data_IF_918928888467
#
_entry.id   IF_918928888467
#
_cell.length_a   1.000
_cell.length_b   1.000
_cell.length_c   1.000
_cell.angle_alpha   90.00
_cell.angle_beta   90.00
_cell.angle_gamma   90.00
#
_symmetry.space_group_name_H-M   'P 1'
#
loop_
_entity.id
_entity.type
_entity.pdbx_description
1 polymer ?
#
# COMPACT_ATOMS: atom_id res chain seq x y z
N UNK A 1 -10.45 29.93 12.90
CA UNK A 1 -9.07 29.65 11.98
C UNK A 1 -8.09 31.19 12.37
N UNK A 2 -7.46 31.71 12.92
CA UNK A 2 -6.21 32.80 13.05
C UNK A 2 -5.71 32.69 11.87
N UNK A 3 -6.25 34.20 10.67
CA UNK A 3 -5.41 34.38 9.55
C UNK A 3 -3.73 34.98 9.76
N UNK A 4 -2.79 34.14 9.78
CA UNK A 4 -1.41 34.49 9.41
C UNK A 4 -1.14 35.23 8.53
N UNK A 5 -0.93 36.49 8.39
CA UNK A 5 -0.41 37.41 7.47
C UNK A 5 1.38 37.20 7.06
N UNK A 6 1.47 36.34 6.55
CA UNK A 6 3.13 36.13 5.97
C UNK A 6 3.84 37.05 4.95
N UNK A 7 4.94 37.74 5.14
CA UNK A 7 5.70 38.69 4.68
C UNK A 7 6.87 37.69 4.04
N UNK A 8 6.49 37.99 2.52
CA UNK A 8 7.76 37.37 2.07
C UNK A 8 8.73 37.89 1.35
N UNK A 9 9.85 38.97 1.16
CA UNK A 9 10.61 39.22 0.32
C UNK A 9 10.99 39.09 -0.82
N UNK A 10 10.80 38.09 -1.53
CA UNK A 10 11.20 38.00 -2.60
C UNK A 10 10.21 37.39 -3.75
N UNK A 11 9.79 37.66 -4.82
CA UNK A 11 8.51 37.03 -5.64
C UNK A 11 8.85 35.94 -5.86
N UNK A 12 10.11 35.35 -6.29
CA UNK A 12 10.39 34.20 -6.54
C UNK A 12 10.25 32.98 -5.39
N UNK A 13 10.27 33.12 -4.14
CA UNK A 13 9.81 32.46 -3.04
C UNK A 13 7.95 32.47 -3.49
N UNK A 14 7.56 33.34 -3.65
CA UNK A 14 6.23 33.48 -3.72
C UNK A 14 5.62 32.62 -4.94
N UNK A 15 6.37 32.57 -6.24
CA UNK A 15 6.55 32.03 -7.45
C UNK A 15 6.22 30.57 -7.20
N UNK A 16 7.51 30.39 -6.16
CA UNK A 16 8.36 28.73 -5.99
C UNK A 16 6.64 27.92 -5.03
N UNK A 17 6.13 29.08 -4.19
CA UNK A 17 4.72 28.31 -3.45
C UNK A 17 4.23 28.30 -3.81
N UNK A 18 3.54 29.22 -5.36
CA UNK A 18 2.28 28.73 -5.67
C UNK A 18 2.62 28.00 -7.11
N UNK A 19 3.89 27.22 -7.59
CA UNK A 19 3.75 26.07 -8.73
C UNK A 19 3.72 25.05 -7.38
N UNK A 20 4.33 25.14 -6.07
CA UNK A 20 3.62 23.74 -5.41
C UNK A 20 2.42 23.78 -4.80
N UNK A 21 1.69 24.33 -5.17
CA UNK A 21 -0.12 24.60 -4.79
C UNK A 21 -0.56 24.46 -5.90
N UNK A 22 -0.08 24.57 -6.77
CA UNK A 22 -0.63 24.26 -8.73
C UNK A 22 -0.11 22.97 -9.11
N UNK A 23 0.35 22.02 -8.38
CA UNK A 23 0.21 20.65 -8.43
C UNK A 23 -1.41 20.71 -9.55
N UNK A 24 -1.26 19.68 -10.12
CA UNK A 24 -2.62 19.74 -11.21
C UNK A 24 -3.37 18.36 -10.17
N UNK A 25 -4.24 18.60 -9.72
CA UNK A 25 -4.97 17.55 -8.60
C UNK A 25 -6.14 17.19 -9.44
N UNK A 26 -5.39 15.91 -10.15
CA UNK A 26 -6.58 15.78 -11.61
C UNK A 26 -7.53 15.06 -10.26
N UNK A 27 -8.74 15.42 -11.02
CA UNK A 27 -9.91 15.80 -10.16
C UNK A 27 -10.73 14.10 -10.01
N UNK A 28 -10.09 12.92 -11.04
CA UNK A 28 -10.44 11.87 -10.85
C UNK A 28 -9.77 10.80 -10.10
N UNK A 29 -8.56 11.33 -9.70
CA UNK A 29 -7.34 10.41 -8.94
C UNK A 29 -7.65 10.96 -7.28
N UNK A 30 -8.00 10.40 -6.36
CA UNK A 30 -7.92 10.71 -4.82
C UNK A 30 -6.38 10.62 -4.42
N UNK A 31 -5.59 10.37 -5.20
CA UNK A 31 -3.87 9.85 -4.88
C UNK A 31 -3.27 10.72 -5.49
N UNK A 32 -2.33 12.07 -5.56
CA UNK A 32 -1.46 12.42 -6.20
C UNK A 32 -0.66 11.51 -6.75
N UNK A 33 -0.33 12.03 -8.14
CA UNK A 33 0.35 10.22 -9.13
C UNK A 33 1.86 10.78 -9.21
N UNK A 34 2.25 11.62 -8.22
CA UNK A 34 4.06 11.77 -7.98
C UNK A 34 4.44 11.19 -7.15
N UNK A 35 3.68 10.91 -5.94
CA UNK A 35 4.66 10.57 -4.28
C UNK A 35 4.99 8.55 -4.52
N UNK A 36 3.81 7.87 -4.97
CA UNK A 36 4.24 6.36 -4.71
C UNK A 36 4.26 5.73 -6.04
N UNK A 37 5.64 5.57 -6.37
CA UNK A 37 6.02 4.71 -7.83
C UNK A 37 6.47 3.37 -6.93
N UNK A 38 5.31 2.26 -7.55
CA UNK A 38 5.92 1.02 -7.44
C UNK A 38 6.01 0.70 -8.60
N UNK A 39 7.42 0.20 -9.26
CA UNK A 39 7.50 -0.58 -10.71
C UNK A 39 6.83 -2.02 -11.32
N UNK A 40 5.81 -1.84 -12.14
CA UNK A 40 5.66 -3.03 -12.43
C UNK A 40 6.02 -3.91 -13.26
N UNK A 41 7.37 -3.81 -13.14
CA UNK A 41 8.14 -5.20 -13.86
C UNK A 41 9.32 -5.85 -12.65
N UNK A 42 9.35 -5.15 -11.23
CA UNK A 42 10.35 -5.50 -11.01
C UNK A 42 9.54 -5.23 -9.29
N UNK A 43 8.73 -4.76 -9.26
CA UNK A 43 7.85 -4.74 -7.97
C UNK A 43 8.54 -3.84 -6.27
N UNK A 44 9.67 -3.23 -6.91
CA UNK A 44 10.60 -2.36 -5.94
C UNK A 44 9.97 -0.86 -5.93
N UNK A 45 10.34 -0.52 -5.25
CA UNK A 45 9.90 1.24 -4.56
C UNK A 45 10.32 2.42 -5.68
N UNK A 46 10.30 3.58 -5.27
CA UNK A 46 10.56 4.59 -6.07
C UNK A 46 11.18 5.07 -7.30
N UNK A 47 10.58 4.16 -8.26
CA UNK A 47 10.92 4.04 -9.95
C UNK A 47 9.54 3.39 -10.50
N UNK A 48 8.89 3.70 -11.96
CA UNK A 48 8.14 3.13 -12.37
C UNK A 48 8.99 2.36 -13.69
N UNK A 49 7.91 1.51 -14.29
CA UNK A 49 8.22 0.24 -15.20
C UNK A 49 8.86 1.61 -16.29
N UNK A 50 8.81 2.10 -16.63
CA UNK A 50 9.49 3.39 -17.98
C UNK A 50 10.92 3.53 -17.38
N UNK A 51 11.13 3.37 -15.78
CA UNK A 51 12.66 3.64 -15.52
C UNK A 51 13.39 2.74 -14.69
N UNK A 52 12.94 0.88 -15.41
CA UNK A 52 13.45 0.49 -14.66
C UNK A 52 14.14 -0.46 -15.55
N UNK A 53 15.79 -0.65 -14.89
CA UNK A 53 16.76 -1.35 -15.28
C UNK A 53 16.85 -2.42 -15.59
N UNK A 54 15.59 -3.56 -15.00
CA UNK A 54 15.69 -4.95 -14.96
C UNK A 54 14.91 -5.19 -16.60
N UNK A 55 15.58 -5.91 -17.07
CA UNK A 55 15.13 -6.47 -18.53
C UNK A 55 13.98 -7.59 -18.55
N UNK A 56 14.39 -8.25 -17.26
CA UNK A 56 12.68 -9.49 -17.24
C UNK A 56 11.97 -8.49 -16.11
N UNK A 57 10.57 -8.88 -16.78
CA UNK A 57 9.72 -8.79 -16.05
C UNK A 57 9.47 -10.16 -14.77
N UNK A 58 9.55 -9.75 -13.25
CA UNK A 58 9.48 -10.40 -12.42
C UNK A 58 8.03 -10.84 -12.48
N UNK A 59 7.65 -11.98 -11.58
CA UNK A 59 6.46 -12.55 -11.73
C UNK A 59 5.87 -12.12 -10.61
N UNK A 60 4.57 -11.32 -10.77
CA UNK A 60 3.70 -10.78 -9.19
C UNK A 60 3.52 -11.92 -7.86
N UNK A 61 3.64 -13.08 -8.30
CA UNK A 61 2.95 -13.67 -7.53
C UNK A 61 3.81 -14.84 -6.45
N UNK A 62 4.83 -15.76 -7.32
CA UNK A 62 6.11 -16.10 -6.77
C UNK A 62 7.42 -15.04 -6.93
N UNK A 63 7.46 -13.52 -7.64
CA UNK A 63 8.39 -13.35 -7.40
C UNK A 63 10.08 -13.33 -8.39
N UNK A 64 9.64 -14.90 -9.39
CA UNK A 64 10.73 -15.05 -9.79
C UNK A 64 10.72 -14.51 -11.25
N UNK A 65 11.40 -14.30 -11.95
CA UNK A 65 11.74 -13.87 -13.52
C UNK A 65 11.37 -14.91 -14.30
N UNK A 66 11.08 -15.53 -14.40
CA UNK A 66 11.81 -16.90 -15.02
C UNK A 66 10.13 -17.13 -16.22
N UNK A 67 8.99 -16.49 -16.01
CA UNK A 67 7.92 -16.93 -16.91
C UNK A 67 7.30 -15.72 -16.50
N UNK A 68 6.18 -15.48 -17.25
CA UNK A 68 5.38 -14.42 -17.08
C UNK A 68 3.68 -15.10 -16.08
N UNK A 69 3.48 -13.61 -15.54
CA UNK A 69 2.30 -14.06 -14.20
C UNK A 69 1.28 -14.42 -14.85
N UNK A 70 0.93 -14.10 -15.93
CA UNK A 70 -0.01 -15.58 -16.55
C UNK A 70 -0.55 -16.93 -16.31
N UNK A 71 1.63 -17.29 -16.64
CA UNK A 71 2.04 -18.73 -16.77
C UNK A 71 2.46 -18.97 -15.49
N UNK A 72 2.38 -18.64 -14.54
CA UNK A 72 2.74 -18.64 -12.50
C UNK A 72 1.68 -19.75 -12.60
N UNK A 73 2.21 -20.86 -11.98
CA UNK A 73 1.86 -22.21 -11.33
C UNK A 73 0.98 -22.13 -10.20
N UNK A 74 1.45 -20.89 -9.38
CA UNK A 74 1.44 -20.52 -8.28
C UNK A 74 0.17 -19.50 -7.98
N UNK A 75 -0.74 -19.26 -9.36
CA UNK A 75 -1.20 -18.07 -9.79
C UNK A 75 -2.26 -18.22 -8.60
N UNK A 76 -3.16 -19.48 -8.20
CA UNK A 76 -4.45 -19.53 -7.92
C UNK A 76 -4.40 -20.13 -6.14
N UNK A 77 -2.71 -20.24 -5.91
CA UNK A 77 -2.44 -20.56 -3.99
C UNK A 77 -2.01 -19.58 -3.95
N UNK A 78 -2.62 -19.18 -2.59
CA UNK A 78 -2.33 -17.70 -2.38
C UNK A 78 -1.06 -18.09 -0.80
N UNK A 79 -1.27 -19.39 -0.53
CA UNK A 79 0.04 -19.87 0.20
C UNK A 79 1.33 -19.82 -0.22
N UNK A 80 1.32 -20.00 -1.37
CA UNK A 80 2.71 -19.85 -2.58
C UNK A 80 2.79 -18.74 -3.14
N UNK A 81 2.37 -17.83 -2.71
CA UNK A 81 2.13 -16.39 -2.62
C UNK A 81 4.08 -15.62 -2.10
N UNK A 82 4.61 -14.86 -2.87
CA UNK A 82 6.42 -14.47 -1.93
C UNK A 82 6.30 -12.82 -3.07
N UNK A 83 5.65 -12.14 -1.75
CA UNK A 83 6.22 -10.67 -2.25
C UNK A 83 7.85 -10.36 -2.41
N UNK A 84 8.20 -9.21 -3.52
CA UNK A 84 9.58 -9.38 -4.02
C UNK A 84 10.24 -9.00 -3.04
N UNK A 85 9.78 -7.77 -1.87
CA UNK A 85 10.61 -7.45 -1.10
C UNK A 85 10.69 -7.65 0.51
N UNK A 86 9.49 -7.74 0.70
CA UNK A 86 9.31 -8.63 2.04
C UNK A 86 9.25 -10.19 2.59
N UNK A 87 9.29 -10.92 1.17
CA UNK A 87 8.86 -12.15 1.29
C UNK A 87 7.42 -12.56 1.65
N UNK A 88 6.96 -11.64 1.88
CA UNK A 88 5.65 -12.05 2.65
C UNK A 88 4.01 -13.37 1.57
N UNK A 89 4.09 -13.82 2.48
CA UNK A 89 2.76 -14.67 1.86
C UNK A 89 1.59 -13.75 0.96
N UNK A 90 1.95 -13.05 0.29
CA UNK A 90 1.29 -12.48 -0.71
C UNK A 90 1.47 -12.00 -2.01
N UNK A 91 0.71 -11.27 -2.95
CA UNK A 91 1.04 -11.26 -4.45
C UNK A 91 2.01 -9.44 -4.01
N UNK A 92 2.90 -9.42 -4.97
CA UNK A 92 3.71 -8.12 -5.29
C UNK A 92 2.77 -6.65 -5.33
N UNK A 93 1.32 -6.84 -5.61
CA UNK A 93 0.81 -5.57 -5.61
C UNK A 93 0.16 -5.04 -3.98
N UNK A 94 -0.07 -6.43 -3.26
CA UNK A 94 -0.70 -6.30 -2.18
C UNK A 94 -0.40 -4.88 -1.18
N UNK A 95 -0.73 -4.61 -0.34
CA UNK A 95 -1.31 -3.84 0.84
C UNK A 95 -1.24 -4.07 1.95
N UNK A 96 -0.68 -5.15 2.06
CA UNK A 96 -0.35 -6.10 3.37
C UNK A 96 1.10 -5.92 3.45
N UNK A 97 2.21 -5.79 2.61
CA UNK A 97 3.49 -5.25 2.65
C UNK A 97 4.26 -4.33 3.24
N UNK A 98 4.28 -4.90 4.59
CA UNK A 98 4.86 -3.54 6.00
C UNK A 98 5.60 -2.50 5.51
N UNK A 99 6.72 -3.05 4.38
CA UNK A 99 7.09 -1.97 3.55
C UNK A 99 6.50 -0.81 2.84
N UNK A 100 5.44 -1.44 1.94
CA UNK A 100 4.62 -0.51 1.16
C UNK A 100 4.06 0.34 2.04
N UNK A 101 3.58 -0.32 2.96
CA UNK A 101 2.03 0.63 4.46
C UNK A 101 3.58 2.30 4.61
N UNK A 102 4.62 1.09 5.67
CA UNK A 102 5.25 2.72 5.84
C UNK A 102 6.01 3.59 5.09
N UNK A 103 5.66 2.95 3.95
CA UNK A 103 6.12 4.39 2.50
C UNK A 103 4.81 5.13 2.36
N UNK A 104 3.68 4.59 2.19
CA UNK A 104 2.50 5.16 2.18
C UNK A 104 2.33 6.25 3.04
N UNK A 105 2.48 5.73 4.36
CA UNK A 105 2.44 6.69 5.78
C UNK A 105 3.01 7.97 5.55
N UNK A 106 4.57 7.84 5.43
CA UNK A 106 5.77 8.79 4.96
C UNK A 106 5.53 9.56 4.09
N UNK A 107 4.59 9.26 3.43
CA UNK A 107 3.78 10.38 2.08
C UNK A 107 2.74 10.89 2.21
N UNK A 108 1.95 10.57 3.39
CA UNK A 108 0.61 11.29 3.81
C UNK A 108 -0.37 10.14 3.13
N UNK A 109 -0.19 9.60 2.32
CA UNK A 109 -1.18 8.59 1.53
C UNK A 109 -1.94 7.64 2.28
N UNK A 110 -3.04 7.66 2.94
CA UNK A 110 -4.28 7.15 3.51
C UNK A 110 -4.49 5.87 2.07
N UNK A 111 -5.02 5.05 2.93
CA UNK A 111 -5.65 3.68 2.17
C UNK A 111 -7.22 4.12 1.70
N UNK A 112 -7.33 3.55 0.58
CA UNK A 112 -8.87 3.24 0.31
C UNK A 112 -10.07 2.76 1.03
N UNK A 113 -11.04 2.80 0.98
CA UNK A 113 -11.60 2.45 1.71
C UNK A 113 -12.01 0.82 1.54
N UNK A 114 -11.71 0.26 -0.17
CA UNK A 114 -11.65 -1.30 -0.45
C UNK A 114 -10.02 -1.38 0.50
N UNK A 115 -9.22 -1.33 -0.04
CA UNK A 115 -7.75 -2.01 1.28
C UNK A 115 -8.26 -1.90 2.36
N UNK A 116 -9.05 -0.90 2.87
CA UNK A 116 -9.32 -0.75 4.09
C UNK A 116 -9.79 -2.32 5.20
N UNK A 117 -11.41 -2.56 4.13
CA UNK A 117 -11.90 -3.64 4.05
C UNK A 117 -11.00 -4.93 4.30
N UNK A 118 -9.89 -4.58 3.25
CA UNK A 118 -9.68 -5.54 2.80
C UNK A 118 -7.85 -6.32 4.08
N UNK A 119 -7.87 -5.42 4.54
CA UNK A 119 -6.54 -5.23 5.59
C UNK A 119 -7.56 -6.17 6.55
N UNK A 120 -8.80 -5.25 7.02
CA UNK A 120 -9.39 -6.29 8.63
C UNK A 120 -9.64 -7.37 8.58
N UNK A 121 -10.26 -7.96 7.04
CA UNK A 121 -11.07 -9.03 6.65
C UNK A 121 -9.64 -10.35 7.26
N UNK A 122 -8.46 -10.26 6.64
CA UNK A 122 -7.04 -10.64 6.96
C UNK A 122 -6.75 -10.38 8.50
N UNK A 123 -6.79 -9.36 8.86
CA UNK A 123 -6.38 -9.71 10.50
C UNK A 123 -7.43 -10.15 10.83
N UNK A 124 -8.48 -10.44 10.97
CA UNK A 124 -9.55 -11.26 11.87
C UNK A 124 -9.62 -12.58 11.22
N UNK A 125 -9.08 -12.58 9.95
CA UNK A 125 -8.65 -14.31 9.77
C UNK A 125 -7.51 -14.97 10.61
N UNK A 126 -6.42 -14.07 10.33
CA UNK A 126 -5.20 -14.42 11.27
C UNK A 126 -5.23 -14.70 12.38
N UNK A 127 -6.10 -13.24 13.68
CA UNK A 127 -6.61 -13.85 14.81
C UNK A 127 -7.42 -15.06 15.17
N UNK A 128 -8.70 -15.44 14.17
CA UNK A 128 -8.80 -16.51 14.15
C UNK A 128 -8.41 -17.71 13.77
N UNK A 129 -7.37 -18.01 13.41
CA UNK A 129 -6.27 -18.92 12.95
C UNK A 129 -5.32 -19.11 13.99
N UNK A 130 -4.92 -18.04 14.80
CA UNK A 130 -4.12 -18.12 16.07
C UNK A 130 -4.96 -18.63 17.38
N UNK A 131 -6.10 -18.48 17.04
CA UNK A 131 -7.07 -18.84 18.15
C UNK A 131 -7.93 -20.20 18.14
N UNK A 132 -7.57 -20.69 16.91
CA UNK A 132 -7.38 -22.71 16.11
C UNK A 132 -6.20 -23.17 16.54
N UNK A 133 -5.40 -22.93 16.21
CA UNK A 133 -3.54 -23.61 16.29
C UNK A 133 -3.47 -23.40 18.26
N UNK A 134 -3.84 -22.72 19.12
CA UNK A 134 -3.54 -22.67 20.32
C UNK A 134 -4.46 -23.27 21.32
N UNK A 135 -4.67 -24.48 21.21
CA UNK A 135 -5.48 -25.55 21.83
C UNK A 135 -5.80 -24.91 23.10
N UNK A 136 -6.27 -24.03 23.26
CA UNK A 136 -6.80 -23.46 24.85
C UNK A 136 -8.37 -23.05 25.00
N UNK A 137 -8.93 -24.32 25.54
CA UNK A 137 -10.35 -24.46 25.55
C UNK A 137 -11.09 -23.26 26.77
N UNK A 138 -10.53 -21.73 26.30
CA UNK A 138 -11.96 -21.02 27.03
C UNK A 138 -11.31 -19.34 26.56
N UNK A 139 -12.47 -18.70 26.75
CA UNK A 139 -12.78 -17.48 27.31
C UNK A 139 -12.75 -16.03 26.08
N UNK A 140 -13.85 -15.88 26.00
CA UNK A 140 -14.63 -14.20 25.37
C UNK A 140 -14.24 -14.12 24.28
N UNK A 141 -15.76 -14.31 23.21
CA UNK A 141 -15.82 -13.68 22.23
C UNK A 141 -16.54 -12.05 22.82
N UNK A 142 -15.30 -11.12 23.00
CA UNK A 142 -15.70 -9.93 23.34
C UNK A 142 -16.55 -9.15 22.04
N UNK A 143 -17.71 -9.30 21.75
CA UNK A 143 -17.91 -8.52 20.79
C UNK A 143 -17.47 -7.09 20.74
N UNK A 144 -16.57 -6.47 20.10
CA UNK A 144 -16.25 -5.38 19.68
C UNK A 144 -17.37 -4.83 18.43
N UNK A 145 -18.66 -5.32 18.33
CA UNK A 145 -19.97 -3.92 18.13
C UNK A 145 -20.04 -3.04 19.06
N UNK A 146 -19.10 -1.95 17.83
CA UNK A 146 -19.98 -0.63 18.39
C UNK A 146 -20.38 0.09 19.26
N UNK A 147 -19.59 0.71 20.12
CA UNK A 147 -20.33 1.75 21.36
C UNK A 147 -20.23 3.01 20.20
N UNK A 148 -21.39 2.83 20.01
CA UNK A 148 -22.14 4.64 19.63
C UNK A 148 -22.40 5.34 20.65
N UNK A 149 -21.50 6.33 21.16
CA UNK A 149 -21.90 7.45 21.96
C UNK A 149 -23.35 8.30 21.44
N UNK A 150 -23.58 7.72 22.72
CA UNK A 150 -25.07 9.29 22.85
C UNK A 150 -24.95 9.63 24.64
#
# INVERSE_FOLDING_TARGET
MPIVKVMLSKTEDVIKILKDIQKPFDKNKSRPKSHFKQCRNCYRLNHIARECTKKHKVCKYCGLANHETAKCRNKNDPSKHKYVLCRGQYPSDSVQCEVIRKDREKLGIKLTRKEDVSLKKKDLKQFLLNQMCSNKPRITLILMLRKDKD
#
